data_IF_428271710821
#
_entry.id   IF_428271710821
#
_cell.length_a   1.000
_cell.length_b   1.000
_cell.length_c   1.000
_cell.angle_alpha   90.00
_cell.angle_beta   90.00
_cell.angle_gamma   90.00
#
_symmetry.space_group_name_H-M   'P 1'
#
loop_
_entity.id
_entity.type
_entity.pdbx_description
1 polymer ?
#
# COMPACT_ATOMS: atom_id res chain seq x y z
N UNK A 1 -14.37 -7.78 -31.13
CA UNK A 1 -15.98 -7.18 -30.76
C UNK A 1 -15.38 -5.85 -29.37
N UNK A 2 -14.69 -6.65 -28.81
CA UNK A 2 -14.27 -5.68 -27.27
C UNK A 2 -13.55 -5.22 -27.87
N UNK A 3 -12.25 -4.94 -28.46
CA UNK A 3 -11.20 -3.88 -28.97
C UNK A 3 -12.06 -2.61 -30.17
N UNK A 4 -12.24 -3.22 -30.90
CA UNK A 4 -13.58 -1.92 -31.86
C UNK A 4 -14.73 -0.88 -30.67
N UNK A 5 -15.54 -1.61 -29.40
CA UNK A 5 -15.95 -0.48 -28.83
C UNK A 5 -14.74 0.27 -27.99
N UNK A 6 -14.04 -0.29 -27.69
CA UNK A 6 -12.71 0.65 -26.90
C UNK A 6 -12.27 1.61 -27.73
N UNK A 7 -12.10 1.75 -29.13
CA UNK A 7 -11.79 2.33 -30.03
C UNK A 7 -12.74 3.60 -29.95
N UNK A 8 -14.13 2.90 -30.60
CA UNK A 8 -15.10 3.88 -30.55
C UNK A 8 -15.31 5.05 -29.36
N UNK A 9 -15.28 4.27 -27.98
CA UNK A 9 -14.78 5.29 -26.73
C UNK A 9 -14.05 5.77 -26.81
N UNK A 10 -12.99 5.79 -27.24
CA UNK A 10 -11.74 6.57 -26.73
C UNK A 10 -12.14 7.78 -28.00
N UNK A 11 -12.47 7.50 -29.41
CA UNK A 11 -12.86 8.72 -30.20
C UNK A 11 -14.17 9.50 -29.60
N UNK A 12 -15.18 9.12 -28.67
CA UNK A 12 -16.02 9.97 -28.11
C UNK A 12 -15.37 10.71 -26.48
N UNK A 13 -14.42 10.92 -26.28
CA UNK A 13 -13.94 11.31 -25.59
C UNK A 13 -14.44 11.04 -24.21
N UNK A 14 -14.31 9.85 -23.61
CA UNK A 14 -15.09 9.37 -22.76
C UNK A 14 -14.12 9.88 -21.15
N UNK A 15 -14.72 10.52 -20.49
CA UNK A 15 -14.28 11.11 -18.99
C UNK A 15 -14.27 9.62 -17.90
N UNK A 16 -15.14 8.61 -18.32
CA UNK A 16 -15.56 7.56 -16.91
C UNK A 16 -15.52 6.17 -17.56
N UNK A 17 -14.55 5.37 -17.57
CA UNK A 17 -14.74 3.80 -17.75
C UNK A 17 -14.44 2.76 -16.56
N UNK A 18 -15.38 1.93 -16.59
CA UNK A 18 -15.32 1.13 -15.88
C UNK A 18 -15.34 -0.34 -16.75
N UNK A 19 -14.81 -1.07 -16.50
CA UNK A 19 -14.44 -3.01 -17.21
C UNK A 19 -14.34 -3.63 -16.39
N UNK A 20 -15.16 -4.73 -16.61
CA UNK A 20 -15.52 -5.86 -15.43
C UNK A 20 -15.23 -6.82 -16.70
N UNK A 21 -14.57 -8.27 -16.17
CA UNK A 21 -14.52 -9.24 -16.95
C UNK A 21 -14.24 -10.06 -15.78
N UNK A 22 -14.75 -11.66 -16.17
CA UNK A 22 -14.12 -13.13 -15.01
C UNK A 22 -13.07 -13.06 -14.43
N UNK A 23 -11.85 -12.83 -14.00
CA UNK A 23 -10.43 -12.74 -13.88
C UNK A 23 -9.50 -14.04 -15.00
N UNK A 24 -8.91 -13.47 -15.57
CA UNK A 24 -7.94 -14.32 -16.51
C UNK A 24 -8.88 -14.91 -17.96
N UNK A 25 -10.17 -14.21 -18.05
CA UNK A 25 -10.82 -14.32 -19.07
C UNK A 25 -10.65 -13.15 -20.89
N UNK A 26 -10.37 -11.89 -20.07
CA UNK A 26 -10.10 -11.07 -21.13
C UNK A 26 -8.71 -10.43 -20.52
N UNK A 27 -7.94 -9.74 -21.01
CA UNK A 27 -6.67 -8.69 -21.34
C UNK A 27 -7.24 -7.55 -21.56
N UNK A 28 -6.83 -6.72 -21.12
CA UNK A 28 -6.92 -4.94 -21.23
C UNK A 28 -6.39 -4.82 -22.61
N UNK A 29 -7.15 -4.30 -23.54
CA UNK A 29 -7.21 -4.06 -24.71
C UNK A 29 -5.49 -2.60 -24.99
N UNK A 30 -5.01 -2.62 -25.79
CA UNK A 30 -4.04 -1.60 -25.99
C UNK A 30 -4.96 -0.56 -26.32
N UNK A 31 -6.25 -0.83 -27.15
CA UNK A 31 -6.87 0.52 -27.40
C UNK A 31 -7.32 1.49 -26.39
N UNK A 32 -7.11 1.00 -24.96
CA UNK A 32 -8.09 1.69 -24.13
C UNK A 32 -6.87 3.08 -23.67
N UNK A 33 -5.35 2.38 -24.11
CA UNK A 33 -4.31 3.67 -23.77
C UNK A 33 -4.50 5.07 -24.94
N UNK A 34 -6.04 4.45 -25.77
CA UNK A 34 -6.07 5.55 -26.79
C UNK A 34 -7.13 6.73 -26.04
N UNK A 35 -7.65 5.85 -25.09
CA UNK A 35 -8.87 7.00 -23.96
C UNK A 35 -8.01 8.40 -23.03
N UNK A 36 -7.48 9.35 -24.10
CA UNK A 36 -6.85 10.10 -23.17
C UNK A 36 -6.96 11.12 -22.72
N UNK A 37 -8.65 11.36 -22.47
CA UNK A 37 -9.52 12.32 -21.49
C UNK A 37 -10.43 11.54 -20.73
N UNK A 38 -9.67 10.20 -20.00
CA UNK A 38 -9.98 9.61 -19.11
C UNK A 38 -9.53 10.56 -17.65
N UNK A 39 -10.76 10.36 -16.74
CA UNK A 39 -10.59 10.92 -15.40
C UNK A 39 -10.84 9.91 -14.45
N UNK A 40 -11.50 8.68 -14.67
CA UNK A 40 -12.01 7.96 -13.55
C UNK A 40 -11.36 6.77 -14.75
N UNK A 41 -10.95 5.47 -14.40
CA UNK A 41 -10.47 4.06 -14.70
C UNK A 41 -11.08 2.68 -14.08
N UNK A 42 -11.70 2.66 -13.89
CA UNK A 42 -11.81 1.02 -13.06
C UNK A 42 -12.01 -0.08 -14.08
N UNK A 43 -10.91 -0.96 -13.58
CA UNK A 43 -11.00 -2.20 -14.16
C UNK A 43 -10.91 -3.41 -12.90
N UNK A 44 -11.52 -4.25 -13.20
CA UNK A 44 -11.72 -5.49 -12.86
C UNK A 44 -11.81 -6.87 -13.64
N UNK A 45 -10.90 -7.91 -12.93
CA UNK A 45 -10.68 -8.95 -13.70
C UNK A 45 -10.13 -9.25 -15.28
N UNK A 46 -9.42 -7.82 -15.70
CA UNK A 46 -8.82 -8.07 -16.63
C UNK A 46 -7.40 -8.47 -16.78
N UNK A 47 -6.83 -9.12 -17.71
CA UNK A 47 -5.27 -9.34 -17.26
C UNK A 47 -4.28 -7.81 -17.89
N UNK A 48 -3.10 -7.60 -17.68
CA UNK A 48 -2.34 -6.71 -17.95
C UNK A 48 -1.38 -7.58 -18.57
N UNK A 49 -1.69 -6.78 -19.82
CA UNK A 49 -0.44 -7.21 -20.97
C UNK A 49 0.26 -6.31 -21.28
N UNK A 50 -0.06 -5.07 -20.69
CA UNK A 50 1.75 -4.20 -21.16
C UNK A 50 1.39 -2.86 -21.03
N UNK A 51 2.07 -2.00 -21.53
CA UNK A 51 1.77 -0.46 -21.58
C UNK A 51 2.50 -0.46 -23.08
N UNK A 52 1.67 -0.03 -24.11
CA UNK A 52 1.77 0.31 -25.34
C UNK A 52 3.22 0.87 -25.64
N UNK A 53 3.67 0.81 -26.64
CA UNK A 53 5.03 2.01 -26.94
C UNK A 53 4.37 3.26 -27.48
N UNK A 54 4.91 4.27 -27.11
CA UNK A 54 4.61 5.59 -27.78
C UNK A 54 3.29 6.03 -26.80
N UNK A 55 2.75 5.26 -25.91
CA UNK A 55 1.28 5.73 -25.03
C UNK A 55 2.76 6.64 -23.58
N UNK A 56 1.67 8.63 -24.07
CA UNK A 56 2.05 9.68 -23.42
C UNK A 56 1.53 9.46 -22.47
N UNK A 57 0.63 8.52 -21.86
CA UNK A 57 -0.17 8.72 -20.46
C UNK A 57 -1.04 8.58 -20.43
N UNK A 58 -2.20 8.98 -19.32
CA UNK A 58 -3.46 9.28 -19.28
C UNK A 58 -3.42 10.82 -18.51
N UNK A 59 -3.20 11.52 -19.33
CA UNK A 59 -2.77 13.06 -18.69
C UNK A 59 -4.12 13.57 -17.83
N UNK A 60 -4.61 13.42 -17.75
CA UNK A 60 -6.10 13.57 -17.57
C UNK A 60 -6.81 12.65 -16.17
N UNK A 61 -5.96 11.63 -15.82
CA UNK A 61 -6.89 10.77 -15.04
C UNK A 61 -6.60 10.74 -13.84
N UNK A 62 -7.28 11.25 -12.53
CA UNK A 62 -7.46 11.57 -11.48
C UNK A 62 -7.86 9.77 -10.45
N UNK A 63 -8.44 9.48 -10.73
CA UNK A 63 -8.75 8.04 -10.47
C UNK A 63 -8.50 7.06 -11.08
N UNK A 64 -7.94 6.06 -10.58
CA UNK A 64 -7.52 4.44 -10.88
C UNK A 64 -8.35 3.65 -10.22
N UNK A 65 -8.87 2.49 -10.66
CA UNK A 65 -9.07 1.08 -9.91
C UNK A 65 -8.98 0.19 -10.33
N UNK A 66 -8.00 -0.65 -9.73
CA UNK A 66 -7.72 -2.13 -10.01
C UNK A 66 -8.04 -3.29 -9.33
N UNK A 67 -8.64 -4.51 -9.54
CA UNK A 67 -9.04 -5.39 -9.09
C UNK A 67 -8.95 -7.13 -9.77
N UNK A 68 -8.42 -7.49 -9.10
CA UNK A 68 -8.30 -8.92 -9.69
C UNK A 68 -7.37 -8.68 -11.20
N UNK A 69 -6.62 -8.17 -11.07
CA UNK A 69 -5.41 -7.61 -12.32
C UNK A 69 -4.10 -8.24 -11.90
N UNK A 70 -3.66 -8.76 -13.00
CA UNK A 70 -2.73 -9.79 -12.91
C UNK A 70 -1.42 -8.19 -13.33
N UNK A 71 -1.28 -6.95 -12.68
CA UNK A 71 -0.15 -6.09 -13.07
C UNK A 71 0.56 -6.17 -12.25
N UNK A 72 2.34 -6.66 -12.71
CA UNK A 72 3.22 -6.47 -11.92
C UNK A 72 3.72 -5.32 -11.18
N UNK A 73 4.43 -5.30 -10.48
CA UNK A 73 4.89 -3.93 -9.61
C UNK A 73 5.64 -3.50 -10.66
N UNK A 74 6.64 -3.56 -10.86
CA UNK A 74 7.26 -2.32 -11.68
C UNK A 74 6.42 -1.63 -13.51
N UNK A 75 5.12 -2.45 -13.89
CA UNK A 75 4.44 -2.19 -14.99
C UNK A 75 2.87 -1.02 -13.99
N UNK A 76 2.68 -1.27 -12.88
CA UNK A 76 1.83 -0.27 -11.96
C UNK A 76 3.35 0.77 -11.53
N UNK A 77 4.03 0.43 -11.47
CA UNK A 77 4.85 2.07 -11.00
C UNK A 77 4.80 2.64 -12.70
N UNK A 78 5.10 2.46 -13.55
CA UNK A 78 5.21 2.37 -14.81
C UNK A 78 4.00 3.42 -15.14
N UNK A 79 2.74 2.66 -15.32
CA UNK A 79 1.67 3.39 -15.19
C UNK A 79 1.35 4.63 -14.22
N UNK A 80 1.80 4.87 -13.03
CA UNK A 80 1.35 5.74 -12.27
C UNK A 80 1.85 7.03 -12.52
N UNK A 81 3.64 6.84 -12.98
CA UNK A 81 4.43 7.99 -13.52
C UNK A 81 4.12 8.63 -14.70
N UNK A 82 3.31 7.41 -15.69
CA UNK A 82 2.37 7.89 -16.56
C UNK A 82 1.10 9.02 -16.24
N UNK A 83 0.46 9.17 -15.40
CA UNK A 83 -0.19 9.74 -14.86
C UNK A 83 -0.19 10.88 -14.08
N UNK A 84 0.36 12.06 -14.22
CA UNK A 84 0.89 12.64 -13.70
C UNK A 84 -0.34 13.61 -12.51
N UNK A 85 -0.95 13.61 -12.50
CA UNK A 85 -2.31 13.92 -12.15
C UNK A 85 -3.36 13.35 -11.29
N UNK A 86 -2.94 12.05 -11.03
CA UNK A 86 -3.73 10.88 -10.33
C UNK A 86 -3.85 11.08 -8.92
N UNK A 87 -4.95 11.11 -8.71
CA UNK A 87 -5.21 11.49 -7.16
C UNK A 87 -5.60 10.30 -6.18
N UNK A 88 -6.30 9.36 -7.09
CA UNK A 88 -6.99 8.76 -5.92
C UNK A 88 -6.39 6.75 -6.82
N UNK A 89 -6.05 6.14 -6.11
CA UNK A 89 -5.82 4.50 -6.54
C UNK A 89 -5.87 3.62 -5.33
N UNK A 90 -7.02 2.94 -6.01
CA UNK A 90 -7.42 1.75 -5.67
C UNK A 90 -6.68 0.66 -5.85
N UNK A 91 -6.15 -0.77 -5.48
CA UNK A 91 -5.71 -1.95 -5.18
C UNK A 91 -6.62 -2.83 -5.00
N UNK A 92 -7.03 -4.22 -5.12
CA UNK A 92 -7.47 -4.76 -4.56
C UNK A 92 -7.49 -6.54 -5.04
N UNK A 93 -6.83 -7.55 -4.43
CA UNK A 93 -6.62 -8.71 -4.98
C UNK A 93 -6.17 -9.12 -6.16
N UNK A 94 -4.67 -7.88 -6.59
CA UNK A 94 -3.60 -7.83 -7.20
C UNK A 94 -2.74 -8.82 -7.05
N UNK A 95 -3.45 -9.79 -7.25
CA UNK A 95 -1.87 -10.86 -6.81
C UNK A 95 -0.12 -10.80 -7.05
N UNK A 96 -0.37 -10.16 -8.39
CA UNK A 96 1.35 -9.94 -8.85
C UNK A 96 1.75 -9.20 -7.96
N UNK A 97 1.29 -8.46 -7.09
CA UNK A 97 1.95 -7.01 -6.53
C UNK A 97 2.33 -7.83 -5.52
N UNK A 98 3.52 -8.39 -5.57
CA UNK A 98 4.67 -8.78 -4.09
C UNK A 98 5.42 -7.54 -3.61
N UNK A 99 6.15 -6.69 -3.90
CA UNK A 99 6.93 -5.28 -3.56
C UNK A 99 6.14 -4.14 -4.13
N UNK A 100 5.87 -3.52 -3.75
CA UNK A 100 4.93 -2.55 -3.99
C UNK A 100 5.27 -1.24 -3.43
N UNK A 101 5.60 -0.51 -4.87
CA UNK A 101 6.42 1.01 -4.38
C UNK A 101 5.65 2.05 -5.47
N UNK A 102 5.06 2.91 -4.73
CA UNK A 102 4.47 3.71 -5.24
C UNK A 102 4.97 5.11 -5.32
N UNK A 103 5.49 5.78 -6.51
CA UNK A 103 6.22 7.18 -5.91
C UNK A 103 5.30 8.25 -6.77
N UNK A 104 4.53 9.23 -6.27
CA UNK A 104 3.73 10.19 -7.22
C UNK A 104 3.66 11.28 -6.30
N UNK A 105 3.63 12.50 -6.62
CA UNK A 105 3.84 13.67 -6.44
C UNK A 105 2.27 13.96 -6.32
N UNK A 106 0.76 13.58 -7.19
CA UNK A 106 -0.05 13.84 -6.89
C UNK A 106 -0.87 13.26 -5.87
N UNK A 107 -0.92 11.94 -6.01
CA UNK A 107 -1.62 10.99 -5.27
C UNK A 107 -1.95 11.55 -4.11
N UNK A 108 -3.41 11.87 -3.61
CA UNK A 108 -4.12 12.17 -1.88
C UNK A 108 -4.23 11.03 -1.67
N UNK A 109 -5.15 10.00 -2.12
CA UNK A 109 -5.96 8.73 -1.35
C UNK A 109 -5.16 7.42 -2.19
N UNK A 110 -4.82 6.56 -1.70
CA UNK A 110 -4.53 5.18 -1.89
C UNK A 110 -4.91 4.43 -0.91
N UNK A 111 -5.31 2.85 -1.68
CA UNK A 111 -6.49 2.14 -0.95
C UNK A 111 -5.95 0.43 -1.27
N UNK A 112 -5.09 -0.14 -0.68
CA UNK A 112 -4.30 -1.44 -0.82
C UNK A 112 -5.26 -2.83 -0.39
N UNK A 113 -5.96 -3.40 -0.81
CA UNK A 113 -6.54 -4.23 0.49
C UNK A 113 -6.67 -5.85 -0.15
N UNK A 114 -6.19 -6.61 0.02
CA UNK A 114 -6.16 -8.31 -0.55
C UNK A 114 -5.12 -8.26 -1.18
N UNK A 115 -3.41 -8.10 -1.07
CA UNK A 115 -2.58 -8.29 -1.71
C UNK A 115 -1.67 -8.85 -0.86
N UNK A 116 -0.91 -10.00 -1.48
CA UNK A 116 0.25 -10.74 -1.83
C UNK A 116 1.25 -9.83 -1.18
N UNK A 117 1.51 -8.58 -0.71
CA UNK A 117 2.68 -7.68 -0.67
C UNK A 117 2.98 -7.95 0.61
N UNK A 118 4.21 -8.23 0.57
CA UNK A 118 5.65 -8.37 1.57
C UNK A 118 6.21 -7.05 2.38
N UNK A 119 6.63 -6.23 1.20
CA UNK A 119 7.44 -4.84 1.37
C UNK A 119 5.77 -4.24 0.78
N UNK A 120 5.68 -2.54 0.94
CA UNK A 120 5.29 -1.78 0.86
C UNK A 120 5.65 -0.56 1.29
N UNK A 121 6.31 0.38 0.08
CA UNK A 121 7.27 1.56 0.20
C UNK A 121 6.21 2.73 -0.33
N UNK A 122 5.79 3.48 0.18
CA UNK A 122 4.88 4.93 -0.33
C UNK A 122 5.87 6.87 -0.11
N UNK A 123 6.07 6.63 -1.21
CA UNK A 123 7.05 8.29 -1.51
C UNK A 123 5.46 8.85 -2.28
N UNK A 124 4.99 9.69 -1.52
CA UNK A 124 3.56 10.25 -1.90
C UNK A 124 3.62 11.67 -0.80
N UNK A 125 4.34 12.56 -1.06
CA UNK A 125 4.16 13.92 -0.13
C UNK A 125 3.09 14.83 0.06
N UNK A 126 2.04 14.58 -1.15
CA UNK A 126 0.68 14.95 -0.92
C UNK A 126 -0.39 13.82 -0.47
N UNK A 127 -0.34 12.80 -0.08
CA UNK A 127 -0.76 11.79 0.43
C UNK A 127 -1.73 12.21 1.60
N UNK A 128 -2.86 12.31 1.64
CA UNK A 128 -3.79 12.72 2.82
C UNK A 128 -4.41 11.46 3.18
N UNK A 129 -4.63 10.13 2.96
CA UNK A 129 -5.22 9.06 3.21
C UNK A 129 -4.35 8.01 3.01
N UNK A 130 -3.69 6.95 3.53
CA UNK A 130 -3.65 5.60 3.21
C UNK A 130 -4.15 4.24 4.01
N UNK A 131 -5.19 3.70 3.30
CA UNK A 131 -6.05 2.62 4.06
C UNK A 131 -5.22 1.12 3.11
N UNK A 132 -4.50 0.43 4.26
CA UNK A 132 -4.07 -0.72 3.78
C UNK A 132 -5.22 -2.07 4.68
N UNK A 133 -6.02 -2.92 4.20
CA UNK A 133 -6.83 -3.66 4.70
C UNK A 133 -6.20 -5.53 4.17
N UNK A 134 -6.18 -6.10 5.36
CA UNK A 134 -6.31 -7.54 4.60
C UNK A 134 -5.19 -7.95 3.69
N UNK A 135 -3.81 -6.93 3.88
CA UNK A 135 -2.85 -7.37 3.86
C UNK A 135 -1.56 -8.18 4.20
N UNK A 136 -2.52 -9.73 4.52
CA UNK A 136 -1.41 -10.72 6.02
C UNK A 136 0.22 -10.90 5.66
N UNK A 137 0.65 -10.60 4.25
CA UNK A 137 1.80 -10.94 4.29
C UNK A 137 3.05 -9.66 4.21
N UNK A 138 2.17 -8.65 4.54
CA UNK A 138 3.12 -7.62 4.83
C UNK A 138 3.97 -7.39 5.88
N UNK A 139 4.68 -7.26 5.65
CA UNK A 139 6.04 -6.98 7.16
C UNK A 139 6.40 -5.97 7.38
N UNK A 140 6.29 -5.03 6.01
CA UNK A 140 7.48 -4.24 5.99
C UNK A 140 6.35 -2.70 5.31
N UNK A 141 6.67 -1.56 6.19
CA UNK A 141 5.79 -0.23 5.59
C UNK A 141 6.70 0.55 5.71
N UNK A 142 7.15 1.33 4.53
CA UNK A 142 7.58 2.47 4.98
C UNK A 142 6.79 3.72 3.80
N UNK A 143 6.77 4.97 4.86
CA UNK A 143 5.93 5.80 3.93
C UNK A 143 5.98 6.89 4.26
N UNK A 144 6.58 7.77 3.03
CA UNK A 144 6.88 9.36 3.04
C UNK A 144 6.19 10.42 2.70
N UNK A 145 5.19 10.82 3.41
CA UNK A 145 4.02 11.58 3.45
C UNK A 145 3.88 12.72 4.13
N UNK A 146 4.38 14.04 3.58
CA UNK A 146 3.92 14.84 4.97
C UNK A 146 2.64 15.21 4.83
N UNK A 147 1.80 15.42 3.91
CA UNK A 147 0.72 15.50 4.59
C UNK A 147 -0.07 14.47 5.01
N UNK A 148 -0.25 13.32 5.01
CA UNK A 148 -0.21 12.22 6.27
C UNK A 148 -0.13 12.63 7.47
N UNK A 149 1.23 12.87 7.80
CA UNK A 149 1.87 13.12 8.91
C UNK A 149 1.04 14.10 9.37
N UNK A 150 0.56 14.93 9.10
CA UNK A 150 0.02 16.35 9.62
C UNK A 150 -0.90 15.81 10.10
N UNK A 151 -1.66 14.69 9.78
CA UNK A 151 -3.07 14.22 9.94
C UNK A 151 -3.42 12.81 10.01
N UNK A 152 -2.96 12.38 11.12
CA UNK A 152 -2.22 10.70 11.06
C UNK A 152 -3.80 9.79 11.00
N UNK A 153 -5.24 10.36 11.91
CA UNK A 153 -6.06 9.56 11.75
C UNK A 153 -6.53 9.24 10.65
N UNK A 154 -6.04 9.60 9.23
CA UNK A 154 -6.65 8.78 7.96
C UNK A 154 -5.66 7.95 7.64
N UNK A 155 -4.84 7.16 8.07
CA UNK A 155 -4.10 6.23 8.13
C UNK A 155 -4.52 5.49 8.59
N UNK A 156 -5.31 4.49 7.92
CA UNK A 156 -5.97 3.18 8.02
C UNK A 156 -4.91 1.90 7.49
N UNK A 157 -3.89 0.84 8.73
CA UNK A 157 -3.27 -0.34 8.35
C UNK A 157 -3.58 -1.62 9.28
N UNK A 158 -3.16 -2.62 8.68
CA UNK A 158 -3.29 -3.63 9.48
C UNK A 158 -2.76 -3.85 11.12
N UNK A 159 -3.57 -4.13 12.17
CA UNK A 159 -3.09 -4.58 13.34
C UNK A 159 -2.03 -5.70 13.01
N UNK A 160 -1.02 -5.49 12.78
CA UNK A 160 0.27 -6.97 12.74
C UNK A 160 -0.34 -8.06 13.91
N UNK A 161 -1.64 -8.65 14.43
CA UNK A 161 -1.87 -9.00 15.49
C UNK A 161 -1.47 -10.63 15.17
N UNK A 162 -0.15 -11.04 14.95
CA UNK A 162 0.14 -12.89 14.35
C UNK A 162 1.34 -12.89 15.62
N UNK A 163 1.98 -12.11 15.11
CA UNK A 163 3.77 -12.27 15.98
C UNK A 163 3.54 -10.99 16.84
N UNK A 164 4.03 -11.28 18.33
CA UNK A 164 3.77 -10.42 19.53
C UNK A 164 4.06 -8.60 18.75
N UNK A 165 3.51 -7.83 20.12
CA UNK A 165 4.22 -6.26 19.91
C UNK A 165 3.56 -5.42 18.76
N UNK A 166 2.01 -4.96 18.48
CA UNK A 166 1.24 -3.85 18.37
C UNK A 166 2.40 -2.33 19.04
N UNK A 167 3.03 -2.02 19.03
CA UNK A 167 3.22 -0.88 18.96
C UNK A 167 3.06 0.26 17.94
N UNK A 168 1.67 0.93 18.22
CA UNK A 168 0.92 1.83 17.61
C UNK A 168 2.35 3.16 17.63
N UNK A 169 2.75 3.44 16.58
CA UNK A 169 3.34 4.87 15.92
C UNK A 169 3.22 6.11 16.64
N UNK A 170 4.74 6.38 16.97
CA UNK A 170 4.85 7.83 16.90
C UNK A 170 6.20 8.28 15.86
N UNK A 171 5.89 8.77 14.94
CA UNK A 171 6.75 9.41 13.87
C UNK A 171 7.12 8.61 13.18
N UNK A 172 6.55 9.06 11.80
CA UNK A 172 7.13 7.83 10.59
C UNK A 172 8.26 7.38 10.68
N UNK A 173 8.58 5.83 10.59
CA UNK A 173 9.70 5.17 10.41
C UNK A 173 9.72 3.96 10.13
N UNK A 174 9.85 3.43 8.71
CA UNK A 174 10.16 2.32 8.46
C UNK A 174 10.10 1.09 9.40
N UNK A 175 9.41 0.41 9.77
CA UNK A 175 9.48 -0.89 10.29
C UNK A 175 10.19 -2.12 9.55
N UNK A 176 11.35 -2.20 9.94
CA UNK A 176 11.95 -3.40 9.60
C UNK A 176 11.83 -4.46 10.68
N UNK A 177 10.92 -5.39 10.03
CA UNK A 177 10.53 -6.44 11.05
C UNK A 177 11.49 -8.12 10.88
N UNK A 178 12.77 -7.39 11.36
CA UNK A 178 13.74 -8.89 11.24
C UNK A 178 14.20 -8.74 12.60
N UNK A 179 14.13 -9.05 13.85
CA UNK A 179 14.96 -10.19 15.01
C UNK A 179 15.93 -8.95 15.80
N UNK A 180 15.41 -8.74 17.15
CA UNK A 180 16.29 -8.43 18.04
C UNK A 180 17.27 -7.35 18.01
N UNK A 181 16.38 -6.46 19.34
CA UNK A 181 17.32 -5.26 19.60
C UNK A 181 17.12 -3.94 19.53
N UNK A 182 17.13 -3.29 20.42
CA UNK A 182 16.72 -1.54 20.22
C UNK A 182 15.93 -0.79 19.62
N UNK A 183 14.78 -0.48 20.67
CA UNK A 183 14.04 0.74 20.16
C UNK A 183 14.63 1.74 21.11
N UNK A 184 15.03 3.42 20.49
CA UNK A 184 15.41 4.39 21.66
C UNK A 184 13.58 4.72 20.77
N UNK A 185 13.21 5.69 21.72
CA UNK A 185 12.15 6.81 21.89
C UNK A 185 12.67 7.82 22.18
N UNK A 186 12.55 8.88 21.18
CA UNK A 186 12.67 10.26 21.95
C UNK A 186 11.16 10.90 21.89
N UNK A 187 10.62 11.13 22.80
CA UNK A 187 9.81 12.03 23.25
C UNK A 187 8.62 12.32 23.13
N UNK A 188 7.36 12.47 24.32
CA UNK A 188 6.13 13.28 24.18
C UNK A 188 4.89 12.95 23.34
N UNK A 189 3.83 12.45 23.94
CA UNK A 189 2.75 12.79 24.44
C UNK A 189 2.12 12.33 25.52
N UNK A 190 1.69 12.88 26.77
CA UNK A 190 1.22 12.75 28.38
C UNK A 190 -0.02 12.59 28.15
N UNK A 191 -0.94 12.28 27.50
CA UNK A 191 -2.73 12.33 27.15
C UNK A 191 -3.51 10.64 26.38
N UNK A 192 -2.80 9.56 27.17
CA UNK A 192 -3.52 8.55 26.75
C UNK A 192 -4.33 7.87 27.88
N UNK A 193 -5.58 8.38 28.24
CA UNK A 193 -6.37 8.07 29.31
C UNK A 193 -7.36 6.92 28.30
N UNK A 194 -7.21 5.15 28.69
CA UNK A 194 -7.77 4.09 28.71
C UNK A 194 -7.23 3.22 27.88
N UNK A 195 -6.02 2.47 28.86
CA UNK A 195 -5.42 1.51 28.13
C UNK A 195 -6.09 0.31 29.38
N UNK A 196 -7.33 -0.48 28.70
CA UNK A 196 -7.49 -1.53 29.75
C UNK A 196 -6.60 -2.61 29.78
N UNK A 197 -5.57 -2.42 30.65
CA UNK A 197 -4.56 -3.14 31.18
C UNK A 197 -5.10 -4.75 31.92
N UNK A 198 -4.95 -5.52 31.03
CA UNK A 198 -5.25 -7.09 32.01
C UNK A 198 -4.06 -7.75 30.94
N UNK A 199 -3.07 -8.20 31.95
CA UNK A 199 -1.99 -9.11 32.15
C UNK A 199 -0.69 -8.15 31.18
N UNK A 200 -0.15 -7.48 31.80
CA UNK A 200 1.38 -6.98 31.79
C UNK A 200 1.75 -7.19 33.22
N UNK A 201 2.80 -8.81 33.41
CA UNK A 201 3.35 -8.97 34.48
C UNK A 201 4.42 -8.68 33.81
N UNK A 202 5.13 -7.54 34.03
CA UNK A 202 6.61 -7.52 34.01
C UNK A 202 7.19 -7.60 35.01
N UNK A 203 8.17 -8.42 35.65
CA UNK A 203 8.91 -8.54 36.40
C UNK A 203 10.26 -8.66 35.76
N UNK A 204 10.90 -7.45 35.69
CA UNK A 204 12.11 -6.91 35.13
C UNK A 204 13.30 -7.53 36.19
N UNK A 205 13.81 -8.45 35.66
CA UNK A 205 15.18 -9.10 36.89
C UNK A 205 16.22 -9.07 35.75
N UNK A 206 17.26 -7.83 36.02
CA UNK A 206 18.97 -7.81 35.19
C UNK A 206 19.69 -9.20 35.12
N UNK A 207 20.28 -9.61 34.19
CA UNK A 207 21.31 -10.09 34.31
C UNK A 207 22.61 -9.55 35.13
N UNK A 208 22.61 -9.94 36.05
CA UNK A 208 23.42 -9.72 37.13
C UNK A 208 23.40 -11.16 38.46
N UNK A 209 22.17 -11.98 38.06
CA UNK A 209 22.44 -12.83 39.85
C UNK A 209 22.58 -14.10 38.73
N UNK A 210 22.96 -14.76 38.23
CA UNK A 210 23.18 -16.26 38.06
C UNK A 210 25.18 -16.48 37.85
N UNK A 211 25.85 -16.15 38.92
CA UNK A 211 27.07 -16.53 39.03
C UNK A 211 26.75 -17.85 39.99
N UNK A 212 27.45 -19.40 39.57
CA UNK A 212 27.07 -20.67 40.40
C UNK A 212 27.59 -20.08 41.30
N UNK A 213 27.39 -19.74 42.81
CA UNK A 213 28.19 -20.77 44.07
C UNK A 213 28.71 -21.63 44.25
N UNK A 214 29.97 -22.43 43.61
CA UNK A 214 30.48 -23.49 43.82
C UNK A 214 30.37 -23.01 46.39
N UNK A 215 30.30 -24.23 46.65
CA UNK A 215 30.30 -24.65 48.23
C UNK A 215 29.40 -26.01 48.33
N UNK A 216 30.03 -27.52 47.86
CA UNK A 216 31.13 -27.62 48.50
C UNK A 216 30.58 -27.39 50.28
N UNK A 217 31.70 -29.08 50.87
CA UNK A 217 30.81 -29.39 52.11
C UNK A 217 29.47 -29.59 52.70
N UNK A 218 29.18 -31.01 52.85
CA UNK A 218 29.92 -31.85 53.83
C UNK A 218 29.17 -33.26 53.14
#
# INVERSE_FOLDING_TARGET
MFDHWIKCVAIKGVKQMKLRSFPGALNISPSLFACHLLADLRVSGLGFTGIPTGFQGFLHLKECYLRFTNVPDDRLQQLISLCPILQKLGLSYCYQLMDLKICSSSLKFIAVNFLPVASFTVDCPQLTELKVFKCHDLHKLELNSRALLQHPHSLKVPSFERHGAVKLLKKLSIVDYRVSHCLILHGIFPELEELDVAAIVIQDMTLDQMVPRQELTT
#
